data_IF_271921667802
#
_entry.id   IF_271921667802
#
_cell.length_a   1.000
_cell.length_b   1.000
_cell.length_c   1.000
_cell.angle_alpha   90.00
_cell.angle_beta   90.00
_cell.angle_gamma   90.00
#
_symmetry.space_group_name_H-M   'P 1'
#
loop_
_entity.id
_entity.type
_entity.pdbx_description
1 polymer ?
#
# COMPACT_ATOMS: atom_id res chain seq x y z
N UNK A 1 -7.79 -18.84 0.61
CA UNK A 1 -8.16 -17.88 1.72
C UNK A 1 -8.07 -18.07 3.25
N UNK A 2 -8.49 -18.88 3.79
CA UNK A 2 -8.53 -19.09 5.08
C UNK A 2 -6.98 -19.36 5.65
N UNK A 3 -5.67 -19.55 5.56
CA UNK A 3 -4.37 -19.35 5.83
C UNK A 3 -4.26 -17.96 6.40
N UNK A 4 -4.47 -16.68 5.36
CA UNK A 4 -4.02 -15.90 5.40
C UNK A 4 -4.86 -14.81 6.02
N UNK A 5 -5.76 -15.46 6.18
CA UNK A 5 -6.70 -14.79 7.64
C UNK A 5 -6.29 -14.99 9.01
N UNK A 6 -5.84 -16.28 9.31
CA UNK A 6 -6.00 -16.93 10.98
C UNK A 6 -4.03 -16.56 10.87
N UNK A 7 -2.97 -17.09 10.05
CA UNK A 7 -1.63 -16.59 10.22
C UNK A 7 -1.37 -15.25 10.22
N UNK A 8 -0.34 -14.97 11.19
CA UNK A 8 0.03 -13.16 11.50
C UNK A 8 1.35 -13.59 10.17
N UNK A 9 1.16 -12.73 9.05
CA UNK A 9 2.22 -12.95 8.17
C UNK A 9 3.34 -11.32 8.20
N UNK A 10 3.10 -10.61 9.14
CA UNK A 10 3.58 -9.54 9.47
C UNK A 10 4.06 -8.97 10.73
N UNK A 11 4.83 -8.55 10.71
CA UNK A 11 5.19 -8.00 12.47
C UNK A 11 6.07 -6.72 12.70
N UNK A 12 5.33 -5.77 13.30
CA UNK A 12 6.09 -4.54 13.61
C UNK A 12 7.20 -4.30 14.77
N UNK A 13 8.04 -4.15 13.27
CA UNK A 13 9.50 -4.11 14.36
C UNK A 13 10.04 -2.97 14.29
N UNK A 14 9.60 -1.62 13.93
CA UNK A 14 10.18 -0.30 14.27
C UNK A 14 8.62 0.68 14.94
N UNK A 15 8.64 1.42 15.87
CA UNK A 15 7.59 2.78 15.86
C UNK A 15 8.47 3.81 16.77
N UNK A 16 8.56 5.07 15.18
CA UNK A 16 8.99 6.26 15.50
C UNK A 16 8.16 7.89 15.10
N UNK A 17 8.38 8.37 15.67
CA UNK A 17 7.96 9.57 14.96
C UNK A 17 9.11 10.52 13.63
N UNK A 18 8.95 10.66 12.80
CA UNK A 18 9.70 11.21 11.38
C UNK A 18 8.82 12.27 11.15
N UNK A 19 9.97 13.37 10.29
CA UNK A 19 9.30 14.58 9.76
C UNK A 19 9.38 14.13 8.39
N UNK A 20 8.41 14.32 7.12
CA UNK A 20 8.44 14.14 5.96
C UNK A 20 8.40 15.62 5.63
N UNK A 21 8.30 15.73 4.32
CA UNK A 21 8.32 17.19 3.32
C UNK A 21 6.75 17.15 3.25
N UNK A 22 5.85 16.56 3.67
CA UNK A 22 4.28 16.81 4.23
C UNK A 22 3.77 16.62 5.96
N UNK A 23 5.14 17.42 6.84
CA UNK A 23 4.76 17.38 7.91
C UNK A 23 5.61 15.95 8.71
N UNK A 24 4.82 16.01 9.92
CA UNK A 24 5.36 14.76 11.03
C UNK A 24 4.42 13.32 10.97
N UNK A 25 4.69 12.64 10.78
CA UNK A 25 4.08 10.96 11.14
C UNK A 25 4.47 10.73 11.65
N UNK A 26 3.49 9.54 12.67
CA UNK A 26 3.99 8.33 13.11
C UNK A 26 4.36 7.11 11.87
N UNK A 27 5.41 7.19 11.63
CA UNK A 27 6.11 5.80 10.77
C UNK A 27 6.64 4.20 11.91
N UNK A 28 5.66 3.68 11.27
CA UNK A 28 5.47 1.75 11.73
C UNK A 28 6.29 1.25 10.69
N UNK A 29 7.52 0.73 10.91
CA UNK A 29 8.06 -0.46 10.39
C UNK A 29 7.68 -1.64 10.99
N UNK A 30 7.03 -2.56 8.87
CA UNK A 30 6.66 -3.87 8.97
C UNK A 30 7.67 -4.68 8.33
N UNK A 31 7.61 -6.25 8.69
CA UNK A 31 8.67 -6.95 8.09
C UNK A 31 7.68 -8.47 7.81
N UNK A 32 7.31 -8.65 6.87
CA UNK A 32 7.14 -9.62 6.45
C UNK A 32 7.80 -11.18 6.61
N UNK A 33 6.92 -11.90 7.44
CA UNK A 33 7.86 -13.39 8.01
C UNK A 33 8.31 -14.19 6.86
N UNK A 34 7.01 -14.38 5.36
CA UNK A 34 7.77 -14.98 4.75
C UNK A 34 9.02 -14.19 3.72
N UNK A 35 8.79 -12.92 2.77
CA UNK A 35 8.92 -12.75 2.07
C UNK A 35 10.31 -11.61 2.49
N UNK A 36 10.43 -11.65 3.63
CA UNK A 36 11.49 -10.91 4.35
C UNK A 36 11.32 -9.30 3.69
N UNK A 37 10.23 -9.12 3.17
CA UNK A 37 10.24 -7.69 2.68
C UNK A 37 9.89 -6.57 3.90
N UNK A 38 10.55 -5.22 3.72
CA UNK A 38 9.62 -4.48 4.59
C UNK A 38 9.00 -3.49 4.23
N UNK A 39 7.64 -2.85 4.81
CA UNK A 39 7.03 -2.09 4.56
C UNK A 39 6.60 -1.11 5.46
N UNK A 40 6.04 0.10 5.23
CA UNK A 40 5.67 1.10 6.33
C UNK A 40 4.16 1.74 6.29
N UNK A 41 3.73 2.29 7.17
CA UNK A 41 2.59 3.05 7.29
C UNK A 41 3.03 3.95 8.10
N UNK A 42 2.48 5.13 7.53
CA UNK A 42 2.78 6.47 7.78
C UNK A 42 1.50 6.81 8.04
N UNK A 43 1.45 7.33 9.97
CA UNK A 43 0.22 7.49 10.24
C UNK A 43 -0.37 9.36 11.00
N UNK A 44 -1.16 9.56 10.61
CA UNK A 44 -1.39 11.05 10.77
C UNK A 44 -2.20 11.30 11.49
N UNK A 45 -2.19 11.98 12.88
CA UNK A 45 -3.21 11.89 13.98
C UNK A 45 -3.13 10.35 14.82
N UNK A 46 -3.87 10.70 15.92
CA UNK A 46 -4.57 9.68 16.61
C UNK A 46 -5.95 8.64 15.79
N UNK A 47 -5.62 7.10 15.98
CA UNK A 47 -6.81 6.56 15.13
C UNK A 47 -7.95 5.89 16.37
N UNK A 48 -8.82 6.43 16.11
CA UNK A 48 -9.74 5.90 16.70
C UNK A 48 -10.77 4.98 16.79
N UNK A 49 -10.78 3.72 17.03
CA UNK A 49 -11.92 2.61 16.93
C UNK A 49 -13.24 3.56 16.09
N UNK A 50 -13.27 2.59 15.21
CA UNK A 50 -15.14 3.34 14.99
C UNK A 50 -15.02 4.74 14.26
N UNK A 51 -14.14 5.47 14.13
CA UNK A 51 -14.09 6.76 13.60
C UNK A 51 -13.65 6.50 11.66
N UNK A 52 -14.10 6.67 10.73
CA UNK A 52 -13.57 6.46 9.25
C UNK A 52 -12.49 7.61 9.04
N UNK A 53 -11.82 6.72 8.97
CA UNK A 53 -10.19 6.85 8.73
C UNK A 53 -9.52 7.49 7.20
N UNK A 54 -8.73 8.24 6.63
CA UNK A 54 -8.54 8.03 5.20
C UNK A 54 -7.58 7.24 4.83
N UNK A 55 -7.81 6.09 4.21
CA UNK A 55 -6.85 5.09 4.15
C UNK A 55 -5.90 5.38 2.70
N UNK A 56 -4.64 5.12 1.87
CA UNK A 56 -4.44 4.71 1.11
C UNK A 56 -3.33 3.65 1.39
N UNK A 57 -3.59 2.20 0.10
CA UNK A 57 -2.65 1.17 0.32
C UNK A 57 -2.30 1.42 -1.10
N UNK A 58 -0.58 2.06 -0.79
CA UNK A 58 0.00 2.28 -1.93
C UNK A 58 1.16 1.35 -1.94
N UNK A 59 1.36 0.24 -3.16
CA UNK A 59 2.13 -0.38 -3.86
C UNK A 59 3.38 0.10 -4.57
N UNK A 60 4.63 -0.17 -4.04
CA UNK A 60 5.47 0.39 -4.03
C UNK A 60 5.81 0.56 -5.77
N UNK A 61 6.08 1.49 -6.66
CA UNK A 61 6.57 1.70 -8.30
C UNK A 61 7.86 2.06 -7.98
N UNK A 62 8.90 1.48 -8.38
CA UNK A 62 9.88 2.61 -8.55
C UNK A 62 10.04 3.89 -9.61
N UNK A 63 9.86 3.54 -10.68
CA UNK A 63 9.40 4.17 -12.18
C UNK A 63 8.53 5.70 -11.57
N UNK A 64 7.62 5.36 -10.95
CA UNK A 64 7.06 6.41 -10.40
C UNK A 64 7.17 6.99 -9.19
N UNK A 65 7.54 6.44 -8.17
CA UNK A 65 7.11 6.82 -6.94
C UNK A 65 8.45 7.78 -6.89
N UNK A 66 10.08 7.53 -7.44
CA UNK A 66 11.04 8.07 -7.37
C UNK A 66 11.08 9.08 -8.40
N UNK A 67 10.99 7.94 -9.76
CA UNK A 67 11.79 9.16 -10.85
C UNK A 67 10.58 9.92 -11.45
N UNK A 68 9.16 10.25 -10.85
CA UNK A 68 8.23 10.30 -11.22
C UNK A 68 7.63 10.32 -12.59
N UNK A 69 8.09 9.03 -13.11
CA UNK A 69 7.31 9.18 -14.60
C UNK A 69 6.01 8.61 -14.77
N UNK A 70 5.32 9.28 -15.67
CA UNK A 70 3.42 9.15 -16.17
C UNK A 70 4.24 7.76 -16.81
N UNK A 71 3.16 6.78 -16.14
CA UNK A 71 3.23 5.61 -17.18
C UNK A 71 1.62 5.09 -17.63
N UNK A 72 1.33 4.50 -17.72
CA UNK A 72 -0.02 4.21 -18.29
C UNK A 72 -0.93 3.77 -17.27
N UNK A 73 -0.46 2.67 -16.18
CA UNK A 73 -0.80 1.90 -15.08
C UNK A 73 -0.65 2.91 -14.03
N UNK A 74 -0.12 3.89 -13.98
CA UNK A 74 0.16 4.62 -12.59
C UNK A 74 -1.02 5.16 -11.97
N UNK A 75 -1.67 4.53 -11.04
CA UNK A 75 -2.87 5.52 -10.58
C UNK A 75 -2.25 6.66 -9.49
N UNK A 76 -3.18 7.26 -8.41
CA UNK A 76 -2.54 8.07 -7.25
C UNK A 76 -0.78 8.15 -7.27
N UNK A 77 -0.40 8.94 -7.51
CA UNK A 77 1.05 9.47 -7.51
C UNK A 77 1.23 9.16 -6.08
N UNK A 78 2.01 9.24 -4.94
CA UNK A 78 3.00 8.45 -4.24
C UNK A 78 2.87 9.95 -3.43
N UNK A 79 3.37 10.74 -3.99
CA UNK A 79 4.06 12.24 -3.53
C UNK A 79 2.04 12.91 -2.92
N UNK A 80 1.05 12.86 -3.70
CA UNK A 80 0.37 13.48 -4.13
C UNK A 80 -0.62 12.78 -2.75
N UNK A 81 -0.85 11.32 -3.12
CA UNK A 81 -1.61 10.92 -2.15
C UNK A 81 -0.90 10.72 -0.40
N UNK A 82 0.24 10.57 -0.19
CA UNK A 82 0.96 11.09 0.59
C UNK A 82 0.58 12.87 1.69
N UNK A 83 0.68 13.89 0.36
CA UNK A 83 -0.04 14.78 1.05
C UNK A 83 -1.59 14.95 1.00
N UNK A 84 -2.39 14.45 0.67
CA UNK A 84 -4.02 14.50 0.97
C UNK A 84 -3.78 13.85 2.26
N UNK A 85 -3.07 12.62 2.38
CA UNK A 85 -3.41 12.36 3.76
C UNK A 85 -2.63 13.28 5.09
N UNK A 86 -1.80 13.83 4.85
CA UNK A 86 -1.17 15.04 5.54
C UNK A 86 -2.37 16.08 5.76
N UNK A 87 -3.06 16.31 4.65
CA UNK A 87 -3.98 17.60 4.99
C UNK A 87 -5.35 16.89 5.97
N UNK A 88 -5.64 15.45 6.55
CA UNK A 88 -6.47 15.37 6.95
C UNK A 88 -6.15 15.45 8.41
N UNK A 89 -6.85 15.28 9.53
CA UNK A 89 -6.62 15.09 11.11
C UNK A 89 -6.11 14.02 11.54
N UNK A 90 -6.93 12.79 11.01
CA UNK A 90 -6.16 11.41 11.26
C UNK A 90 -6.31 10.93 9.48
N UNK A 91 -5.01 10.03 9.03
CA UNK A 91 -4.94 9.44 8.13
C UNK A 91 -3.88 8.66 8.17
N UNK A 92 -4.02 7.57 7.27
CA UNK A 92 -2.74 6.38 6.92
C UNK A 92 -2.23 5.98 5.38
N UNK A 93 -1.02 5.91 4.94
CA UNK A 93 -0.41 5.77 4.06
C UNK A 93 0.23 4.35 4.36
N UNK A 94 -0.57 3.83 3.88
CA UNK A 94 0.71 1.98 4.09
C UNK A 94 1.55 2.10 1.95
N UNK A 95 2.57 1.92 2.57
CA UNK A 95 3.65 1.71 1.90
C UNK A 95 3.93 0.25 1.48
N UNK A 96 3.50 -0.56 0.57
CA UNK A 96 4.10 -1.92 0.66
C UNK A 96 4.88 -2.36 -0.96
N UNK A 97 6.07 -2.16 -0.14
CA UNK A 97 7.34 -3.45 -1.19
C UNK A 97 6.66 -4.32 -1.92
N UNK A 98 7.07 -3.53 -3.12
CA UNK A 98 6.73 -4.59 -4.46
C UNK A 98 8.67 -5.36 -4.51
N UNK A 99 8.93 -6.36 -4.61
CA UNK A 99 10.30 -7.07 -4.91
C UNK A 99 10.10 -7.11 -6.62
N UNK A 100 11.29 -5.88 -6.88
CA UNK A 100 11.59 -5.89 -8.59
C UNK A 100 13.09 -5.95 -8.63
N UNK A 101 13.28 -7.14 -9.68
CA UNK A 101 14.52 -7.49 -9.69
C UNK A 101 15.00 -6.58 -10.40
N UNK A 102 16.41 -6.76 -11.13
CA UNK A 102 16.86 -5.69 -12.19
C UNK A 102 16.37 -6.07 -13.71
N UNK A 103 16.47 -7.35 -14.11
CA UNK A 103 15.87 -8.24 -14.88
C UNK A 103 14.79 -7.19 -15.74
N UNK A 104 13.46 -7.50 -14.23
CA UNK A 104 12.12 -7.18 -14.46
C UNK A 104 12.08 -5.76 -14.93
N UNK A 105 12.83 -4.59 -14.44
CA UNK A 105 12.86 -3.32 -14.73
C UNK A 105 13.25 -2.83 -16.03
N UNK A 106 14.37 -4.03 -16.60
CA UNK A 106 15.06 -3.79 -17.71
C UNK A 106 14.04 -3.81 -18.86
N UNK A 107 13.54 -5.10 -18.67
CA UNK A 107 12.52 -5.50 -19.73
C UNK A 107 10.88 -4.65 -19.58
N UNK A 108 10.66 -4.12 -18.86
CA UNK A 108 9.39 -3.01 -18.34
C UNK A 108 9.76 -1.61 -19.28
N UNK A 109 11.55 -1.04 -18.99
CA UNK A 109 11.56 -0.34 -19.57
C UNK A 109 11.79 -0.11 -21.17
N UNK A 110 12.55 -1.33 -21.55
CA UNK A 110 11.83 -1.64 -23.18
C UNK A 110 11.64 -2.07 -23.48
N UNK A 111 9.82 -2.37 -22.95
CA UNK A 111 8.78 -2.38 -23.25
C UNK A 111 7.97 -1.04 -24.13
N UNK A 112 8.55 -0.21 -22.81
CA UNK A 112 8.07 0.97 -23.09
C UNK A 112 8.70 1.52 -24.35
N UNK A 113 9.93 1.18 -24.79
CA UNK A 113 10.24 1.54 -25.86
C UNK A 113 9.94 1.22 -27.43
N UNK A 114 9.99 -0.31 -27.40
CA UNK A 114 9.57 -1.37 -28.40
C UNK A 114 8.61 -1.33 -28.27
N UNK A 115 7.60 -1.09 -27.32
CA UNK A 115 6.09 -2.14 -27.65
C UNK A 115 5.82 -2.89 -26.63
N UNK A 116 4.69 -3.74 -25.65
CA UNK A 116 4.24 -4.36 -24.92
C UNK A 116 4.69 -5.78 -25.96
N UNK A 117 4.82 -6.32 -27.19
CA UNK A 117 4.44 -7.59 -28.16
C UNK A 117 5.67 -8.43 -27.26
N UNK A 118 6.62 -8.27 -26.86
CA UNK A 118 7.62 -9.20 -26.27
C UNK A 118 7.84 -9.52 -24.54
N UNK A 119 6.47 -8.72 -23.73
CA UNK A 119 7.34 -8.73 -22.37
C UNK A 119 6.30 -8.27 -21.27
N UNK A 120 5.47 -8.49 -21.46
CA UNK A 120 4.04 -8.75 -20.43
C UNK A 120 4.02 -10.36 -19.82
N UNK A 121 4.87 -10.40 -18.74
CA UNK A 121 4.17 -11.43 -17.70
C UNK A 121 3.28 -11.01 -17.29
N UNK A 122 1.85 -11.34 -17.42
CA UNK A 122 0.79 -11.50 -16.59
C UNK A 122 1.01 -11.02 -15.13
N UNK A 123 0.21 -10.68 -14.48
CA UNK A 123 0.66 -10.27 -13.05
C UNK A 123 0.21 -11.47 -12.10
N UNK A 124 0.52 -12.33 -11.27
CA UNK A 124 0.48 -13.34 -11.03
C UNK A 124 -0.35 -13.21 -9.74
N UNK A 125 -2.02 -12.97 -10.06
CA UNK A 125 -3.00 -13.01 -9.25
C UNK A 125 -2.90 -13.34 -7.61
N UNK A 126 -1.99 -15.07 -7.39
CA UNK A 126 -1.66 -14.91 -5.98
C UNK A 126 -1.18 -13.65 -5.08
N UNK A 127 0.04 -13.47 -6.13
CA UNK A 127 0.75 -12.19 -5.28
C UNK A 127 0.10 -11.01 -5.27
N UNK A 128 -0.98 -10.44 -6.28
CA UNK A 128 -1.68 -9.32 -5.99
C UNK A 128 -2.46 -9.95 -4.08
N UNK A 129 -2.97 -11.51 -4.31
CA UNK A 129 -3.73 -11.10 -3.17
C UNK A 129 -3.34 -11.34 -1.94
N UNK A 130 -1.76 -11.87 -1.72
CA UNK A 130 -0.75 -11.76 -0.86
C UNK A 130 -0.46 -10.35 -0.15
N UNK A 131 -0.28 -9.04 -1.51
CA UNK A 131 -0.20 -8.19 -0.96
C UNK A 131 -1.54 -7.42 -0.26
N UNK A 132 -2.70 -7.36 -0.93
CA UNK A 132 -3.32 -6.86 0.21
C UNK A 132 -3.94 -7.67 1.57
N UNK A 133 -3.79 -8.76 1.79
CA UNK A 133 -3.59 -9.63 3.04
C UNK A 133 -2.54 -8.73 3.68
N UNK A 134 -1.27 -8.76 3.62
CA UNK A 134 -0.55 -8.04 4.27
C UNK A 134 -0.68 -6.25 4.43
N UNK A 135 -1.04 -5.48 3.38
CA UNK A 135 -2.06 -4.42 3.84
C UNK A 135 -3.07 -4.33 4.88
N UNK A 136 -4.22 -5.16 4.51
CA UNK A 136 -5.22 -5.52 6.07
C UNK A 136 -4.47 -5.86 7.39
N UNK A 137 -3.56 -7.00 7.53
CA UNK A 137 -2.80 -6.92 8.79
C UNK A 137 -2.01 -5.90 9.00
N UNK A 138 -1.37 -4.49 8.54
CA UNK A 138 -1.06 -3.43 8.69
C UNK A 138 -2.44 -2.40 9.35
N UNK A 139 -3.04 -2.22 8.72
CA UNK A 139 -4.50 -1.75 9.25
C UNK A 139 -5.08 -2.19 10.33
N UNK A 140 -5.06 -3.35 10.64
CA UNK A 140 -5.35 -3.98 11.57
C UNK A 140 -4.85 -4.35 13.11
N UNK A 141 -3.25 -3.92 12.78
CA UNK A 141 -2.72 -3.87 13.69
C UNK A 141 -2.54 -2.17 14.31
N UNK A 142 -3.12 -1.40 13.12
CA UNK A 142 -2.97 -0.08 13.62
C UNK A 142 -4.73 0.30 14.28
N UNK A 143 -5.37 -0.65 14.57
CA UNK A 143 -6.61 -1.00 14.83
C UNK A 143 -7.58 0.30 13.88
N UNK A 144 -7.76 0.07 13.00
CA UNK A 144 -8.31 0.49 11.98
C UNK A 144 -9.52 -0.15 11.73
N UNK A 145 -11.03 0.33 11.68
CA UNK A 145 -12.09 -0.76 11.60
C UNK A 145 -13.16 -0.24 10.56
N UNK A 146 -12.76 0.89 10.24
CA UNK A 146 -13.81 1.63 9.19
C UNK A 146 -13.09 2.88 8.39
N UNK A 147 -12.60 2.93 6.97
CA UNK A 147 -11.75 3.06 6.32
C UNK A 147 -12.63 4.32 4.98
N UNK A 148 -12.21 5.21 4.67
CA UNK A 148 -12.28 5.60 3.57
C UNK A 148 -10.85 5.57 3.12
N UNK A 149 -10.98 4.97 1.38
CA UNK A 149 -9.93 4.75 1.27
C UNK A 149 -9.93 5.33 -0.25
N UNK A 150 -8.40 6.18 -0.39
CA UNK A 150 -8.26 6.89 -1.32
C UNK A 150 -7.46 6.24 -2.21
N UNK A 151 -8.37 6.42 -3.66
CA UNK A 151 -8.20 5.57 -5.52
C UNK A 151 -9.33 5.03 -5.52
N UNK A 152 -9.29 4.06 -6.88
CA UNK A 152 -10.04 3.29 -7.42
C UNK A 152 -11.12 2.03 -6.86
N UNK A 153 -12.19 2.67 -7.05
CA UNK A 153 -12.63 1.63 -6.44
C UNK A 153 -11.97 -0.08 -6.89
N UNK A 154 -12.13 -1.05 -6.12
CA UNK A 154 -11.33 -2.64 -6.46
C UNK A 154 -11.89 -3.39 -5.98
N UNK A 155 -12.63 -4.80 -6.67
CA UNK A 155 -13.03 -5.57 -5.69
C UNK A 155 -12.04 -6.56 -4.47
N UNK A 156 -12.38 -5.84 -3.16
CA UNK A 156 -11.34 -6.50 -2.26
C UNK A 156 -11.47 -7.56 -2.11
N UNK A 157 -11.83 -9.02 -2.69
CA UNK A 157 -12.33 -9.97 -1.61
C UNK A 157 -11.48 -10.73 -1.07
N UNK A 158 -10.70 -10.13 -0.35
CA UNK A 158 -9.60 -10.18 0.96
C UNK A 158 -9.88 -9.81 2.27
N UNK A 159 -11.11 -8.49 2.29
CA UNK A 159 -10.93 -8.03 3.38
C UNK A 159 -12.10 -8.26 4.08
N UNK A 160 -13.16 -9.22 3.65
CA UNK A 160 -14.16 -9.44 4.63
C UNK A 160 -13.98 -10.62 5.84
N UNK A 161 -12.41 -11.06 5.91
CA UNK A 161 -11.85 -11.62 6.49
C UNK A 161 -10.95 -10.99 7.94
N UNK A 162 -10.57 -9.98 7.38
CA UNK A 162 -10.22 -9.12 8.47
C UNK A 162 -11.14 -7.66 9.22
N UNK A 163 -12.03 -7.47 9.59
CA UNK A 163 -13.27 -6.86 9.86
C UNK A 163 -12.95 -5.25 9.71
N UNK A 164 -12.21 -4.94 8.44
CA UNK A 164 -11.99 -3.91 7.59
C UNK A 164 -13.24 -3.20 7.19
N UNK A 165 -14.43 -2.40 6.94
CA UNK A 165 -15.38 -1.65 6.60
C UNK A 165 -14.72 -1.11 5.47
N UNK A 166 -15.29 -0.82 4.23
CA UNK A 166 -14.76 0.43 3.57
C UNK A 166 -15.96 1.15 3.38
N UNK A 167 -15.99 2.73 4.04
CA UNK A 167 -17.59 3.17 4.06
C UNK A 167 -17.36 4.22 2.84
N UNK A 168 -16.38 4.48 2.11
CA UNK A 168 -16.36 5.38 0.91
C UNK A 168 -15.11 5.42 0.48
N UNK A 169 -15.15 5.15 -0.71
CA UNK A 169 -13.71 5.45 -2.13
C UNK A 169 -13.85 7.22 -2.11
N UNK A 170 -12.71 8.13 -1.70
CA UNK A 170 -12.22 8.94 -2.61
C UNK A 170 -11.57 8.90 -3.52
N UNK A 171 -11.87 9.61 -4.50
CA UNK A 171 -11.36 9.86 -6.15
C UNK A 171 -9.93 11.25 -5.77
#
# INVERSE_FOLDING_TARGET
>A
HYRMQNEKTVERVADTVMATEFGLFRVLTYQDVVGRQVHFALVKGEIQAGEPVLVRVHVQHLLSDLLTLQLPDSGWPLRDALQRVANESTGILVLLSRPEDPATLIRRMRGYQFGAGETSRAADPSAELRTYGIGAQILLDIGVQRMRVLGAPKRLSGLSGFNLEVVEYVS
#
